data_IF_189344097127
#
_entry.id   IF_189344097127
#
_cell.length_a   1.000
_cell.length_b   1.000
_cell.length_c   1.000
_cell.angle_alpha   90.00
_cell.angle_beta   90.00
_cell.angle_gamma   90.00
#
_symmetry.space_group_name_H-M   'P 1'
#
loop_
_entity.id
_entity.type
_entity.pdbx_description
1 polymer ?
#
# COMPACT_ATOMS: atom_id res chain seq x y z
N UNK A 1 -5.63 21.91 2.42
CA UNK A 1 -6.28 21.63 4.10
C UNK A 1 -6.41 20.35 3.73
N UNK A 2 -6.03 19.78 5.32
CA UNK A 2 -6.27 18.74 6.04
C UNK A 2 -6.89 18.98 7.23
N UNK A 3 -8.42 18.89 7.45
CA UNK A 3 -9.62 18.67 8.29
C UNK A 3 -8.96 17.09 8.89
N UNK A 4 -8.09 17.80 10.48
CA UNK A 4 -7.77 16.70 11.03
C UNK A 4 -9.47 16.84 12.03
N UNK A 5 -10.25 15.45 11.11
CA UNK A 5 -11.89 15.18 12.47
C UNK A 5 -11.66 14.52 13.39
N UNK A 6 -10.86 15.52 14.03
CA UNK A 6 -11.17 15.33 15.45
C UNK A 6 -12.35 14.29 16.27
N UNK A 7 -13.23 13.88 15.22
CA UNK A 7 -14.30 13.13 15.78
C UNK A 7 -13.81 11.43 16.09
N UNK A 8 -13.62 10.97 16.96
CA UNK A 8 -13.52 9.51 17.61
C UNK A 8 -14.58 8.74 17.02
N UNK A 9 -14.66 8.51 15.54
CA UNK A 9 -15.85 7.69 15.04
C UNK A 9 -15.34 7.66 13.61
N UNK A 10 -15.51 6.47 12.93
CA UNK A 10 -15.29 6.34 11.19
C UNK A 10 -17.01 6.62 10.55
N UNK A 11 -17.06 6.75 9.27
CA UNK A 11 -18.41 7.00 8.72
C UNK A 11 -18.33 6.18 7.59
N UNK A 12 -19.20 5.48 7.44
CA UNK A 12 -19.54 4.32 6.00
C UNK A 12 -20.54 5.36 4.81
N UNK A 13 -20.22 5.96 3.11
CA UNK A 13 -20.83 6.37 2.61
C UNK A 13 -21.57 5.39 1.69
N UNK A 14 -22.02 5.20 0.83
CA UNK A 14 -22.43 5.13 0.14
C UNK A 14 -23.01 5.93 -1.24
N UNK A 15 -22.70 5.36 -2.18
CA UNK A 15 -22.53 6.63 -3.83
C UNK A 15 -24.32 5.70 -4.08
N UNK A 16 -25.23 6.93 -4.16
CA UNK A 16 -26.43 6.50 -4.86
C UNK A 16 -26.63 6.80 -6.07
N UNK A 17 -27.07 6.18 -7.44
CA UNK A 17 -27.40 6.71 -8.86
C UNK A 17 -28.55 6.68 -8.89
N UNK A 18 -29.36 7.75 -8.70
CA UNK A 18 -31.00 8.39 -8.62
C UNK A 18 -30.97 7.61 -10.46
N UNK A 19 -31.85 6.69 -10.63
CA UNK A 19 -32.30 6.51 -11.98
C UNK A 19 -33.61 7.12 -12.23
N UNK A 20 -33.70 7.94 -12.59
CA UNK A 20 -35.32 8.55 -12.81
C UNK A 20 -34.62 9.32 -13.77
N UNK A 21 -35.74 9.18 -14.83
CA UNK A 21 -35.70 9.35 -16.55
C UNK A 21 -35.19 10.84 -16.84
N UNK A 22 -34.40 10.43 -17.82
CA UNK A 22 -34.01 11.25 -18.84
C UNK A 22 -33.08 12.57 -18.80
N UNK A 23 -32.60 12.94 -17.50
CA UNK A 23 -32.02 14.06 -17.11
C UNK A 23 -31.04 14.19 -15.80
N UNK A 24 -29.75 13.83 -16.56
CA UNK A 24 -28.36 13.96 -15.91
C UNK A 24 -28.52 12.62 -14.43
N UNK A 25 -27.83 11.41 -14.46
CA UNK A 25 -28.31 11.17 -13.08
C UNK A 25 -27.41 11.52 -12.17
N UNK A 26 -28.28 11.83 -11.09
CA UNK A 26 -27.32 12.35 -9.77
C UNK A 26 -27.03 11.40 -9.05
N UNK A 27 -25.41 11.61 -8.91
CA UNK A 27 -24.66 11.01 -8.16
C UNK A 27 -24.89 12.34 -6.91
N UNK A 28 -25.27 10.88 -5.58
CA UNK A 28 -25.41 11.45 -4.32
C UNK A 28 -24.21 10.34 -3.73
N UNK A 29 -23.86 11.63 -2.02
CA UNK A 29 -23.29 10.37 -1.43
C UNK A 29 -24.51 10.29 -0.19
N UNK A 30 -24.67 9.53 0.64
CA UNK A 30 -25.55 9.22 1.96
C UNK A 30 -24.49 8.22 2.85
N UNK A 31 -24.67 9.32 4.04
CA UNK A 31 -24.03 8.47 5.18
C UNK A 31 -24.93 7.60 5.58
N UNK A 32 -24.30 6.03 5.43
CA UNK A 32 -24.91 4.54 5.77
C UNK A 32 -24.63 4.29 6.61
N UNK A 33 -23.76 4.58 7.58
CA UNK A 33 -23.75 3.96 8.80
C UNK A 33 -22.55 4.96 9.55
N UNK A 34 -22.47 4.97 10.99
CA UNK A 34 -21.12 5.56 11.85
C UNK A 34 -20.92 4.66 12.59
N UNK A 35 -20.03 4.76 13.03
CA UNK A 35 -19.05 3.75 14.41
C UNK A 35 -17.76 4.23 15.24
N UNK A 36 -17.77 3.99 16.53
CA UNK A 36 -17.09 4.58 17.32
C UNK A 36 -16.40 3.06 18.32
N UNK A 37 -15.23 3.60 18.83
CA UNK A 37 -14.90 2.48 19.54
C UNK A 37 -14.66 3.35 20.89
N UNK A 38 -15.32 3.29 22.06
CA UNK A 38 -14.69 3.84 23.57
C UNK A 38 -14.14 5.10 23.50
N UNK A 39 -14.71 6.32 22.38
CA UNK A 39 -14.58 7.58 22.27
C UNK A 39 -13.02 7.60 22.08
N UNK A 40 -12.54 6.46 21.71
CA UNK A 40 -10.75 6.58 20.87
C UNK A 40 -10.54 7.37 19.39
N UNK A 41 -9.68 7.63 19.07
CA UNK A 41 -9.01 8.64 17.76
C UNK A 41 -9.31 7.05 16.85
N UNK A 42 -10.00 7.17 15.64
CA UNK A 42 -9.60 6.52 14.81
C UNK A 42 -8.56 6.98 13.40
N UNK A 43 -7.56 6.15 13.58
CA UNK A 43 -6.71 6.17 12.75
C UNK A 43 -6.20 5.95 11.14
N UNK A 44 -7.22 4.67 10.83
CA UNK A 44 -6.84 4.07 9.61
C UNK A 44 -7.92 3.10 9.59
N UNK A 45 -8.48 2.69 8.24
CA UNK A 45 -9.81 1.78 8.00
C UNK A 45 -9.17 0.73 6.58
N UNK A 46 -9.75 -0.06 6.49
CA UNK A 46 -9.43 -0.67 5.69
C UNK A 46 -10.66 -1.76 5.51
N UNK A 47 -11.45 -2.10 4.25
CA UNK A 47 -12.13 -2.94 4.33
C UNK A 47 -11.63 -4.28 3.19
N UNK A 48 -12.30 -5.22 3.84
CA UNK A 48 -11.28 -7.10 2.97
C UNK A 48 -12.15 -7.09 1.88
N UNK A 49 -11.05 -7.72 1.03
CA UNK A 49 -11.85 -8.27 -0.71
C UNK A 49 -12.79 -8.35 -1.02
N UNK A 50 -13.60 -8.87 -0.12
CA UNK A 50 -15.04 -9.68 -0.39
C UNK A 50 -15.76 -8.40 0.30
N UNK A 51 -15.84 -7.53 0.96
CA UNK A 51 -16.11 -6.60 1.70
C UNK A 51 -16.98 -6.94 2.54
N UNK A 52 -16.98 -8.10 3.23
CA UNK A 52 -17.71 -8.66 4.44
C UNK A 52 -17.18 -8.00 5.52
N UNK A 53 -16.05 -8.01 5.96
CA UNK A 53 -15.42 -6.84 7.14
C UNK A 53 -14.27 -6.12 6.80
N UNK A 54 -14.83 -4.94 7.99
CA UNK A 54 -13.29 -3.69 7.90
C UNK A 54 -12.94 -3.55 9.21
N UNK A 55 -11.48 -3.31 8.63
CA UNK A 55 -10.91 -3.20 10.07
C UNK A 55 -10.94 -1.69 10.44
N UNK A 56 -10.74 -1.34 11.46
CA UNK A 56 -10.52 -0.08 11.92
C UNK A 56 -9.48 0.12 13.26
N UNK A 57 -8.84 0.81 12.80
CA UNK A 57 -7.74 1.31 13.99
C UNK A 57 -7.46 2.44 14.51
N UNK A 58 -8.33 2.25 15.91
CA UNK A 58 -7.91 3.35 17.44
C UNK A 58 -6.41 2.85 18.47
N UNK A 59 -6.66 3.41 19.07
CA UNK A 59 -5.39 4.07 19.91
C UNK A 59 -4.90 2.42 20.49
N UNK A 60 -5.84 1.98 20.98
CA UNK A 60 -5.72 0.97 21.90
C UNK A 60 -6.17 -0.55 20.91
N UNK A 61 -6.73 -0.65 20.18
CA UNK A 61 -7.37 -1.40 19.76
C UNK A 61 -7.19 -1.55 18.15
N UNK A 62 -7.35 -2.44 17.15
CA UNK A 62 -7.54 -2.70 16.29
C UNK A 62 -9.43 -3.64 16.20
N UNK A 63 -10.29 -3.20 15.52
CA UNK A 63 -11.63 -3.48 15.44
C UNK A 63 -11.98 -4.00 14.15
N UNK A 64 -12.54 -5.24 14.63
CA UNK A 64 -13.19 -5.76 13.30
C UNK A 64 -14.57 -5.86 13.31
N UNK A 65 -15.74 -4.78 11.85
CA UNK A 65 -16.78 -4.45 11.73
C UNK A 65 -17.20 -5.57 10.96
N UNK A 66 -18.75 -5.98 11.12
CA UNK A 66 -19.09 -6.45 9.75
C UNK A 66 -19.46 -4.78 8.92
N UNK A 67 -19.28 -5.11 7.76
CA UNK A 67 -19.88 -3.84 6.92
C UNK A 67 -20.97 -3.63 7.11
N UNK A 68 -21.68 -4.59 6.50
CA UNK A 68 -23.33 -4.50 6.36
C UNK A 68 -24.25 -4.06 7.10
N UNK A 69 -23.79 -4.56 8.97
CA UNK A 69 -24.58 -4.53 9.78
C UNK A 69 -23.96 -3.30 10.61
N UNK A 70 -22.93 -3.20 10.52
CA UNK A 70 -22.13 -2.18 11.19
C UNK A 70 -21.82 -2.44 12.66
N UNK A 71 -21.74 -4.05 12.80
CA UNK A 71 -22.28 -4.95 14.06
C UNK A 71 -20.10 -5.07 14.53
N UNK A 72 -19.52 -4.95 15.18
CA UNK A 72 -18.68 -4.78 16.30
C UNK A 72 -18.92 -6.51 16.22
N UNK A 73 -17.21 -7.23 15.40
CA UNK A 73 -17.46 -8.28 15.58
C UNK A 73 -16.35 -8.77 16.85
N UNK A 74 -14.95 -8.14 16.66
CA UNK A 74 -14.01 -8.58 17.95
C UNK A 74 -13.27 -7.44 17.75
N UNK A 75 -12.29 -7.07 18.87
CA UNK A 75 -11.03 -6.52 18.67
C UNK A 75 -9.82 -7.54 18.28
N UNK A 76 -8.89 -7.06 18.06
CA UNK A 76 -7.41 -7.30 17.73
C UNK A 76 -6.60 -7.02 19.20
N UNK A 77 -5.74 -7.79 19.51
CA UNK A 77 -4.55 -7.12 20.91
C UNK A 77 -3.80 -6.28 20.35
N UNK A 78 -3.61 -5.27 21.36
CA UNK A 78 -2.25 -4.33 20.99
C UNK A 78 -1.02 -4.67 21.82
N UNK A 79 -0.14 -5.02 21.38
CA UNK A 79 1.05 -4.75 22.53
C UNK A 79 1.56 -3.50 23.12
N UNK A 80 0.81 -3.25 24.62
CA UNK A 80 0.54 -1.82 25.27
C UNK A 80 2.08 -1.66 25.17
N UNK A 81 3.56 -2.31 25.23
CA UNK A 81 4.43 -1.77 25.24
C UNK A 81 5.27 -2.11 24.22
N UNK A 82 6.03 -1.51 23.50
CA UNK A 82 7.07 -2.46 22.69
C UNK A 82 8.06 -0.96 23.05
N UNK A 83 9.23 -1.67 23.83
CA UNK A 83 10.42 -0.73 24.26
C UNK A 83 10.00 0.69 24.95
N UNK A 84 9.61 0.81 25.83
CA UNK A 84 9.13 1.75 27.26
C UNK A 84 7.74 2.53 25.66
N UNK A 85 7.74 2.34 24.73
CA UNK A 85 6.31 3.32 23.85
C UNK A 85 5.02 2.66 23.39
N UNK A 86 4.18 3.49 23.46
CA UNK A 86 3.15 2.62 23.23
C UNK A 86 2.98 2.85 21.98
N UNK A 87 2.03 1.29 21.44
CA UNK A 87 2.53 0.94 20.13
C UNK A 87 1.26 1.80 19.66
N UNK A 88 0.65 2.58 18.70
CA UNK A 88 -0.15 3.22 18.27
C UNK A 88 -0.40 2.49 16.66
N UNK A 89 -1.83 1.91 16.02
CA UNK A 89 -1.87 1.42 14.67
C UNK A 89 -2.30 2.83 14.13
N UNK A 90 -1.29 3.06 13.26
CA UNK A 90 -1.54 4.21 12.30
C UNK A 90 -2.13 4.02 11.39
N UNK A 91 -1.95 2.75 10.71
CA UNK A 91 -2.44 2.46 9.45
C UNK A 91 -3.07 0.63 9.70
N UNK A 92 -3.56 0.65 8.91
CA UNK A 92 -4.34 -1.06 8.66
C UNK A 92 -4.46 -1.61 7.46
N UNK A 93 -4.34 -2.47 6.83
CA UNK A 93 -4.72 -3.09 5.79
C UNK A 93 -4.49 -4.67 5.76
N UNK A 94 -5.87 -5.06 4.69
CA UNK A 94 -6.11 -6.51 4.53
C UNK A 94 -5.22 -6.94 3.84
N UNK A 95 -4.46 -8.51 4.00
CA UNK A 95 -3.68 -8.81 2.73
C UNK A 95 -4.46 -9.75 2.55
N UNK A 96 -3.90 -10.63 1.09
CA UNK A 96 -4.66 -11.64 0.65
C UNK A 96 -6.46 -11.81 0.48
N UNK A 97 -6.84 -12.82 0.84
CA UNK A 97 -8.19 -13.27 0.66
C UNK A 97 -9.11 -13.23 2.35
N UNK A 98 -8.53 -11.72 2.90
CA UNK A 98 -8.92 -11.69 4.17
C UNK A 98 -8.59 -12.13 5.59
N UNK A 99 -8.03 -13.29 5.42
CA UNK A 99 -7.22 -13.76 6.30
C UNK A 99 -6.29 -13.07 7.73
N UNK A 100 -5.49 -12.05 6.73
CA UNK A 100 -4.80 -11.54 7.46
C UNK A 100 -4.75 -10.05 7.84
N UNK A 101 -4.49 -9.20 9.05
CA UNK A 101 -3.78 -7.84 8.80
C UNK A 101 -2.70 -7.33 8.83
N UNK A 102 -1.99 -6.18 7.94
CA UNK A 102 -1.21 -5.48 8.11
C UNK A 102 -1.23 -4.51 9.21
N UNK A 103 -0.33 -4.26 9.61
CA UNK A 103 -0.48 -3.05 10.88
C UNK A 103 0.92 -2.24 10.78
N UNK A 104 0.93 -0.82 10.43
CA UNK A 104 1.82 -0.13 10.54
C UNK A 104 1.70 0.27 12.17
N UNK A 105 2.92 1.00 12.91
CA UNK A 105 2.96 1.94 13.78
C UNK A 105 3.94 2.84 13.72
N UNK A 106 4.62 3.14 14.63
CA UNK A 106 6.22 4.06 14.72
C UNK A 106 7.32 3.10 14.79
N UNK A 107 6.82 2.14 15.70
CA UNK A 107 7.65 0.92 16.63
C UNK A 107 7.74 -0.42 15.85
N UNK A 108 6.80 -0.57 14.86
CA UNK A 108 6.96 -1.84 13.88
C UNK A 108 6.08 -2.20 13.19
N UNK A 109 5.85 -3.17 12.18
CA UNK A 109 4.64 -3.76 11.41
C UNK A 109 4.39 -4.89 12.09
N UNK A 110 3.12 -5.41 12.29
CA UNK A 110 2.80 -6.69 13.19
C UNK A 110 1.48 -7.16 11.80
N UNK A 111 1.92 -8.15 11.71
CA UNK A 111 0.71 -9.22 11.09
C UNK A 111 -0.24 -9.75 11.90
N UNK A 112 -1.42 -9.52 12.04
CA UNK A 112 -2.54 -10.53 12.30
C UNK A 112 -3.28 -11.74 12.01
N UNK A 113 -3.51 -12.96 12.69
CA UNK A 113 -4.42 -13.77 11.85
C UNK A 113 -5.72 -13.68 12.11
N UNK A 114 -6.68 -13.22 11.88
CA UNK A 114 -7.90 -12.95 11.99
C UNK A 114 -8.98 -14.27 12.76
N UNK A 115 -8.58 -15.56 11.64
CA UNK A 115 -8.74 -16.55 12.46
C UNK A 115 -8.44 -16.77 13.98
N UNK A 116 -7.30 -17.24 14.29
CA UNK A 116 -7.01 -16.99 15.69
C UNK A 116 -6.69 -15.90 16.56
N UNK A 117 -7.09 -14.78 15.88
CA UNK A 117 -7.06 -13.37 16.70
C UNK A 117 -5.62 -13.22 17.40
N UNK A 118 -4.76 -13.46 16.80
CA UNK A 118 -3.78 -13.46 17.41
C UNK A 118 -2.55 -12.64 16.57
N UNK A 119 -1.37 -12.60 17.10
CA UNK A 119 -0.36 -12.13 16.32
C UNK A 119 0.30 -13.10 15.92
N UNK A 120 0.32 -13.06 14.62
CA UNK A 120 0.93 -14.13 13.56
C UNK A 120 2.66 -13.86 13.69
N UNK A 121 2.61 -12.78 13.11
CA UNK A 121 4.47 -12.08 12.87
C UNK A 121 4.49 -10.71 13.52
N UNK A 122 5.86 -10.06 13.32
CA UNK A 122 5.83 -9.21 14.14
C UNK A 122 7.33 -8.78 13.64
N UNK A 123 7.54 -7.67 13.23
CA UNK A 123 9.00 -6.81 12.92
C UNK A 123 8.90 -5.45 13.73
N UNK A 124 10.32 -5.53 14.22
CA UNK A 124 10.15 -4.18 15.42
C UNK A 124 11.22 -3.26 14.11
N UNK A 125 10.94 -2.05 13.84
CA UNK A 125 11.13 -1.33 12.66
C UNK A 125 10.63 0.12 13.06
N UNK A 126 10.91 0.85 11.89
CA UNK A 126 10.61 2.71 12.22
C UNK A 126 10.15 2.76 10.85
N UNK A 127 8.85 1.59 10.08
CA UNK A 127 8.26 2.23 8.89
C UNK A 127 7.27 3.20 8.50
N UNK A 128 8.51 3.63 7.22
CA UNK A 128 7.20 4.79 6.76
C UNK A 128 6.09 4.43 6.04
N UNK A 129 6.35 3.43 5.05
CA UNK A 129 4.90 3.20 4.03
C UNK A 129 4.89 1.64 4.54
N UNK A 130 3.83 0.99 4.28
CA UNK A 130 3.34 -0.42 3.85
C UNK A 130 2.37 -0.23 3.34
N UNK A 131 2.70 -1.53 2.31
CA UNK A 131 1.39 -1.76 1.31
C UNK A 131 1.67 -3.22 1.29
N UNK A 132 -0.18 -3.52 1.02
CA UNK A 132 -0.11 -5.27 1.16
C UNK A 132 -1.09 -5.69 -0.29
N UNK A 133 -0.30 -6.73 -0.65
CA UNK A 133 -0.85 -7.66 -1.93
C UNK A 133 -2.65 -8.01 -1.83
N UNK A 134 -2.74 -7.58 -2.81
CA UNK A 134 -4.73 -8.15 -3.13
C UNK A 134 -4.91 -9.26 -3.03
N UNK A 135 -4.17 -10.43 -3.48
CA UNK A 135 -4.08 -11.42 -4.12
C UNK A 135 -3.04 -12.18 -3.11
N UNK A 136 -2.03 -12.52 -3.80
CA UNK A 136 -0.93 -13.25 -2.57
C UNK A 136 -0.50 -12.55 -1.31
N UNK A 137 -0.08 -13.93 -0.55
CA UNK A 137 0.33 -13.67 0.54
C UNK A 137 1.73 -12.70 0.78
N UNK A 138 2.11 -11.37 -0.11
CA UNK A 138 2.81 -10.12 0.07
C UNK A 138 2.60 -9.14 0.73
N UNK A 139 3.73 -8.76 1.18
CA UNK A 139 3.49 -7.06 1.32
C UNK A 139 4.52 -6.81 1.31
N UNK A 140 4.67 -5.39 2.08
CA UNK A 140 6.12 -4.26 1.60
C UNK A 140 5.91 -3.68 2.68
N UNK A 141 7.26 -2.89 3.24
CA UNK A 141 7.45 -2.12 4.25
C UNK A 141 8.68 -1.22 3.81
N UNK A 142 8.68 0.17 4.33
CA UNK A 142 9.87 1.20 3.83
C UNK A 142 10.48 1.45 5.06
N UNK A 143 11.41 1.22 5.23
CA UNK A 143 12.18 1.99 6.10
C UNK A 143 13.06 3.31 5.96
N UNK A 144 13.64 4.13 6.40
CA UNK A 144 14.00 5.22 6.56
C UNK A 144 15.66 4.85 6.82
N UNK A 145 17.25 5.06 6.07
CA UNK A 145 18.03 4.76 6.67
C UNK A 145 19.06 5.82 6.61
N UNK A 146 20.14 6.25 7.32
CA UNK A 146 21.16 6.93 6.50
C UNK A 146 21.59 7.44 5.07
N UNK A 147 20.41 8.54 4.20
CA UNK A 147 20.64 8.86 2.90
C UNK A 147 20.07 8.14 1.75
N UNK A 148 19.47 6.70 2.19
CA UNK A 148 18.48 6.03 1.40
C UNK A 148 17.59 5.06 2.55
N UNK A 149 16.50 5.30 1.45
CA UNK A 149 15.39 3.99 1.95
C UNK A 149 15.29 2.89 1.29
N UNK A 150 15.79 1.63 2.20
CA UNK A 150 15.49 0.52 2.10
C UNK A 150 13.90 -0.27 1.69
N UNK A 151 13.64 -0.73 0.58
CA UNK A 151 12.34 -1.15 0.54
C UNK A 151 12.57 -2.96 0.64
N UNK A 152 11.51 -3.29 1.45
CA UNK A 152 11.26 -5.11 1.65
C UNK A 152 9.95 -5.50 1.33
N UNK A 153 10.38 -6.50 0.49
CA UNK A 153 9.21 -7.72 -0.40
C UNK A 153 8.95 -8.49 0.74
N UNK A 154 7.91 -8.76 1.59
CA UNK A 154 7.91 -10.03 2.30
C UNK A 154 6.83 -10.89 2.02
N UNK A 155 7.23 -12.22 2.18
CA UNK A 155 5.88 -13.25 2.00
C UNK A 155 5.42 -13.60 3.69
N UNK A 156 4.30 -13.72 3.70
CA UNK A 156 3.44 -13.82 5.24
C UNK A 156 4.38 -15.54 5.71
N UNK A 157 4.86 -15.07 6.52
CA UNK A 157 5.25 -16.72 7.49
C UNK A 157 7.16 -16.71 7.22
N UNK A 158 7.59 -16.28 6.07
CA UNK A 158 9.06 -15.70 5.87
C UNK A 158 9.61 -14.52 7.26
N UNK A 159 10.47 -15.16 7.70
CA UNK A 159 11.53 -14.23 8.30
C UNK A 159 12.32 -13.43 7.27
N UNK A 160 12.91 -14.03 6.39
CA UNK A 160 13.63 -13.17 5.42
C UNK A 160 12.84 -12.68 4.41
N UNK A 161 13.52 -11.44 3.70
CA UNK A 161 12.58 -10.61 2.54
C UNK A 161 12.75 -11.59 1.36
N UNK A 162 11.74 -11.81 0.81
CA UNK A 162 11.92 -12.15 -0.41
C UNK A 162 12.66 -11.51 -1.76
N UNK A 163 12.74 -10.02 -1.12
CA UNK A 163 13.47 -9.22 -2.08
C UNK A 163 14.18 -7.64 -1.44
N UNK A 164 14.72 -6.79 -1.28
CA UNK A 164 14.89 -5.50 -1.11
C UNK A 164 16.05 -5.17 -2.16
N UNK A 165 15.46 -3.73 -1.87
CA UNK A 165 16.28 -2.73 -3.03
C UNK A 165 16.61 -1.12 -2.28
N UNK A 166 17.12 -0.55 -2.68
CA UNK A 166 17.18 0.74 -2.10
C UNK A 166 17.07 1.67 -3.35
N UNK A 167 16.61 2.76 -2.31
CA UNK A 167 16.03 4.10 -3.32
C UNK A 167 16.78 5.31 -2.50
N UNK A 168 17.90 5.76 -3.34
CA UNK A 168 18.14 7.26 -2.55
C UNK A 168 17.57 8.55 -2.30
N UNK A 169 16.23 8.50 -3.14
CA UNK A 169 15.00 9.52 -3.31
C UNK A 169 14.16 9.25 -1.78
N UNK A 170 13.54 10.14 -1.35
CA UNK A 170 12.59 9.98 -0.42
C UNK A 170 11.33 9.82 -1.13
N UNK A 171 10.87 8.56 -0.73
CA UNK A 171 9.11 7.22 -1.13
C UNK A 171 8.57 8.72 -0.59
N UNK A 172 7.19 8.56 -1.34
CA UNK A 172 6.21 9.12 -0.28
C UNK A 172 4.76 8.22 -1.01
N UNK A 173 4.96 7.77 -1.84
CA UNK A 173 3.82 6.32 -1.56
C UNK A 173 4.46 4.98 -2.50
N UNK A 174 3.22 3.82 -1.98
CA UNK A 174 3.87 2.36 -2.94
C UNK A 174 2.83 2.04 -2.74
N UNK A 175 2.78 1.15 -3.66
CA UNK A 175 0.83 0.43 -3.75
C UNK A 175 1.55 -0.85 -4.80
N UNK A 176 0.70 -1.98 -4.39
CA UNK A 176 0.67 -3.23 -5.78
C UNK A 176 -0.50 -2.74 -6.55
N UNK A 177 -0.37 -2.88 -7.71
CA UNK A 177 -1.36 -2.91 -8.58
C UNK A 177 -1.13 -3.80 -9.71
N UNK A 178 -1.92 -4.48 -10.47
CA UNK A 178 -2.21 -5.55 -11.65
C UNK A 178 -2.70 -4.45 -12.74
N UNK A 179 -2.52 -4.86 -14.26
CA UNK A 179 -2.46 -4.55 -15.08
C UNK A 179 -4.01 -5.03 -15.51
N UNK A 180 -4.30 -4.37 -16.82
CA UNK A 180 -5.41 -5.56 -17.51
C UNK A 180 -5.27 -6.54 -17.96
N UNK A 181 -3.57 -6.44 -18.47
CA UNK A 181 -3.41 -7.83 -18.93
C UNK A 181 -2.99 -8.85 -17.96
N UNK A 182 -3.05 -8.60 -16.52
CA UNK A 182 -2.92 -9.31 -15.35
C UNK A 182 -1.51 -9.41 -14.80
N UNK A 183 -0.94 -8.85 -15.21
CA UNK A 183 0.42 -8.57 -14.93
C UNK A 183 0.37 -7.55 -13.44
N UNK A 184 1.10 -8.13 -12.05
CA UNK A 184 1.54 -7.72 -11.21
C UNK A 184 2.59 -6.73 -11.05
N UNK A 185 2.80 -5.56 -10.34
CA UNK A 185 3.57 -4.68 -10.47
C UNK A 185 3.38 -3.86 -8.84
N UNK A 186 4.61 -3.55 -8.89
CA UNK A 186 5.15 -2.73 -7.08
C UNK A 186 5.44 -1.49 -8.04
N UNK A 187 4.47 -0.43 -7.49
CA UNK A 187 5.06 1.10 -7.62
C UNK A 187 5.31 1.45 -6.87
N UNK A 188 6.45 2.58 -7.03
CA UNK A 188 7.12 3.20 -5.94
C UNK A 188 7.09 4.89 -6.79
N UNK A 189 6.45 5.83 -5.76
CA UNK A 189 6.26 7.52 -6.20
C UNK A 189 7.38 7.90 -5.50
N UNK A 190 8.43 8.97 -5.64
CA UNK A 190 9.04 9.79 -4.61
C UNK A 190 8.65 10.92 -4.52
N UNK A 191 9.64 12.08 -3.98
CA UNK A 191 9.28 13.00 -3.64
C UNK A 191 10.14 14.28 -4.99
N UNK A 192 10.53 13.63 -5.83
CA UNK A 192 11.22 14.11 -7.06
C UNK A 192 10.14 13.80 -8.18
N UNK A 193 9.01 13.46 -7.80
CA UNK A 193 8.31 13.18 -8.81
C UNK A 193 8.38 12.24 -9.98
N UNK A 194 9.66 11.00 -9.79
CA UNK A 194 10.11 10.17 -10.09
C UNK A 194 8.88 8.66 -9.39
N UNK A 195 9.06 7.74 -10.99
CA UNK A 195 8.31 6.53 -10.93
C UNK A 195 8.87 5.50 -10.92
N UNK A 196 9.07 4.67 -10.05
CA UNK A 196 9.63 3.42 -10.39
C UNK A 196 8.76 2.10 -10.02
N UNK A 197 8.40 1.45 -11.54
CA UNK A 197 7.41 0.38 -11.62
C UNK A 197 8.18 -0.68 -12.12
N UNK A 198 8.10 -1.97 -11.32
CA UNK A 198 8.99 -2.82 -10.98
C UNK A 198 7.93 -4.19 -11.13
N UNK A 199 7.93 -5.20 -12.03
CA UNK A 199 7.30 -6.45 -12.27
C UNK A 199 7.79 -7.75 -11.03
N UNK A 200 6.20 -7.64 -10.18
CA UNK A 200 6.27 -8.28 -9.41
C UNK A 200 7.19 -10.08 -9.63
N UNK A 201 6.78 -10.62 -10.96
CA UNK A 201 7.32 -11.69 -11.41
C UNK A 201 8.89 -12.05 -10.91
N UNK A 202 9.72 -10.97 -11.39
CA UNK A 202 11.20 -10.55 -11.78
C UNK A 202 11.73 -10.85 -10.39
N UNK A 203 10.86 -10.28 -9.03
CA UNK A 203 11.08 -10.45 -7.55
C UNK A 203 10.98 -11.61 -7.12
N UNK A 204 10.11 -12.36 -7.53
CA UNK A 204 9.81 -13.70 -6.72
C UNK A 204 10.77 -15.05 -7.00
N UNK A 205 11.44 -14.75 -8.05
CA UNK A 205 12.34 -16.50 -8.46
C UNK A 205 13.88 -16.05 -8.36
N UNK A 206 14.17 -14.88 -7.74
CA UNK A 206 15.67 -15.00 -7.79
C UNK A 206 16.50 -14.20 -6.54
N UNK A 207 17.46 -15.36 -6.39
CA UNK A 207 18.28 -14.75 -4.85
C UNK A 207 18.54 -13.25 -4.83
N UNK A 208 18.28 -12.33 -3.78
CA UNK A 208 18.69 -11.32 -3.76
C UNK A 208 19.21 -10.01 -5.03
N UNK A 209 18.92 -9.74 -5.05
CA UNK A 209 19.90 -8.49 -6.26
C UNK A 209 20.35 -7.75 -5.17
N UNK A 210 21.70 -7.57 -5.22
CA UNK A 210 22.59 -7.18 -4.37
C UNK A 210 22.26 -5.08 -4.30
N UNK A 211 22.21 -4.38 -3.17
CA UNK A 211 21.37 -3.04 -3.15
C UNK A 211 22.27 -2.18 -4.08
N UNK A 212 21.32 -1.34 -5.04
CA UNK A 212 21.24 -0.92 -6.20
C UNK A 212 21.23 0.67 -5.75
N UNK A 213 22.59 1.28 -5.90
CA UNK A 213 22.64 2.73 -6.29
C UNK A 213 22.72 3.39 -7.40
N UNK A 214 21.69 4.48 -7.53
CA UNK A 214 21.32 4.96 -8.34
C UNK A 214 22.16 6.20 -8.51
N UNK A 215 23.82 6.20 -9.82
CA UNK A 215 24.60 6.82 -9.91
C UNK A 215 24.35 7.94 -10.52
N UNK A 216 22.78 8.35 -11.41
CA UNK A 216 22.88 9.16 -12.65
C UNK A 216 21.86 10.27 -12.07
N UNK A 217 22.73 11.67 -11.59
CA UNK A 217 22.49 12.79 -11.77
C UNK A 217 21.92 13.51 -13.14
N UNK A 218 20.70 13.45 -13.37
CA UNK A 218 19.85 13.70 -14.47
C UNK A 218 19.04 15.29 -14.15
N UNK A 219 19.27 15.80 -15.09
CA UNK A 219 18.98 17.36 -14.84
C UNK A 219 17.29 17.64 -14.77
N UNK A 220 16.94 18.93 -13.91
CA UNK A 220 16.05 19.18 -13.76
C UNK A 220 15.20 19.65 -15.30
N UNK A 221 13.82 18.65 -14.95
CA UNK A 221 13.01 19.54 -15.94
C UNK A 221 11.54 18.83 -15.03
N UNK A 222 10.76 19.42 -14.71
CA UNK A 222 9.82 18.94 -14.08
C UNK A 222 8.65 18.19 -15.02
N UNK A 223 8.89 17.14 -15.18
CA UNK A 223 8.32 16.30 -16.07
C UNK A 223 8.31 14.80 -15.31
N UNK A 224 7.18 13.95 -15.01
CA UNK A 224 7.16 12.80 -14.48
C UNK A 224 7.76 11.74 -15.03
N UNK A 225 9.00 11.62 -14.52
CA UNK A 225 9.81 9.91 -15.09
C UNK A 225 9.48 9.18 -14.41
N UNK A 226 9.54 8.46 -15.68
CA UNK A 226 8.63 6.32 -15.56
C UNK A 226 10.03 5.85 -15.89
N UNK A 227 10.25 5.07 -14.93
CA UNK A 227 11.82 4.50 -14.75
C UNK A 227 11.21 2.96 -14.63
N UNK A 228 11.45 2.02 -15.80
CA UNK A 228 11.16 0.61 -15.58
C UNK A 228 12.72 -0.04 -14.95
N UNK A 229 12.81 -0.42 -13.59
CA UNK A 229 13.53 -1.69 -13.16
C UNK A 229 13.26 -3.03 -14.10
N UNK A 230 14.42 -2.97 -15.15
CA UNK A 230 14.86 -4.25 -15.65
C UNK A 230 16.08 -5.28 -14.83
N UNK A 231 15.55 -6.70 -14.25
CA UNK A 231 16.91 -7.19 -14.43
C UNK A 231 17.41 -8.11 -15.52
N UNK A 232 18.67 -7.92 -15.61
CA UNK A 232 19.80 -8.47 -16.34
C UNK A 232 20.24 -9.73 -15.94
N UNK A 233 19.48 -10.39 -16.75
CA UNK A 233 19.40 -12.45 -16.24
C UNK A 233 21.58 -12.86 -16.56
N UNK A 234 22.08 -11.89 -16.97
CA UNK A 234 23.43 -12.49 -17.49
C UNK A 234 24.34 -11.89 -16.25
N UNK A 235 24.38 -10.59 -15.56
CA UNK A 235 24.80 -10.17 -14.86
C UNK A 235 24.43 -9.95 -13.17
N UNK A 236 22.88 -10.56 -13.26
CA UNK A 236 22.63 -10.10 -11.51
C UNK A 236 22.80 -8.93 -10.89
N UNK A 237 22.42 -7.87 -12.14
CA UNK A 237 22.63 -6.69 -12.00
C UNK A 237 21.20 -6.01 -12.65
N UNK A 238 20.48 -4.74 -11.54
CA UNK A 238 19.42 -4.02 -12.30
C UNK A 238 19.23 -3.08 -12.96
N UNK A 239 18.89 -3.50 -14.26
CA UNK A 239 19.30 -1.93 -14.96
C UNK A 239 18.06 -0.78 -15.07
N UNK A 240 18.57 0.14 -14.80
CA UNK A 240 17.29 1.36 -15.10
C UNK A 240 16.92 2.13 -16.52
N UNK A 241 15.95 1.53 -16.72
CA UNK A 241 15.34 1.93 -18.10
C UNK A 241 14.55 3.38 -17.92
N UNK A 242 15.22 4.10 -18.55
CA UNK A 242 14.52 5.66 -18.22
C UNK A 242 13.22 5.36 -19.30
N UNK A 243 12.02 5.66 -19.07
CA UNK A 243 10.76 5.63 -20.27
C UNK A 243 10.55 6.97 -20.41
N UNK A 244 11.65 7.38 -21.25
CA UNK A 244 11.52 8.73 -22.05
C UNK A 244 10.85 8.84 -22.62
N UNK A 245 9.27 9.58 -22.87
CA UNK A 245 8.02 9.58 -23.76
C UNK A 245 9.04 9.70 -24.91
N UNK A 246 7.89 9.22 -26.00
CA UNK A 246 8.03 8.89 -27.31
C UNK A 246 8.96 7.65 -28.38
N UNK A 247 9.70 6.68 -27.97
CA UNK A 247 10.49 6.38 -28.43
C UNK A 247 10.46 4.58 -27.85
N UNK A 248 10.11 4.17 -27.23
CA UNK A 248 9.90 2.82 -26.25
C UNK A 248 8.04 2.80 -26.70
N UNK A 249 7.13 3.48 -27.25
CA UNK A 249 5.76 3.20 -27.26
C UNK A 249 5.74 1.74 -28.59
N UNK A 250 6.42 1.51 -29.06
CA UNK A 250 6.29 0.40 -30.14
C UNK A 250 6.26 -1.31 -29.14
N UNK A 251 7.22 -1.25 -28.29
CA UNK A 251 6.72 -2.34 -27.10
C UNK A 251 5.77 -2.08 -25.87
N UNK A 252 5.07 -0.84 -25.92
CA UNK A 252 3.89 -0.31 -24.42
C UNK A 252 3.28 -0.17 -25.09
N UNK A 253 2.68 0.37 -26.75
CA UNK A 253 1.66 0.36 -27.40
C UNK A 253 0.59 -0.63 -27.61
N UNK A 254 1.13 -1.59 -27.24
CA UNK A 254 0.41 -2.84 -27.28
C UNK A 254 -0.80 -3.11 -26.10
N UNK A 255 -1.11 -1.90 -25.67
CA UNK A 255 -2.33 -1.89 -24.27
C UNK A 255 -1.86 -0.21 -24.19
N UNK A 256 -3.09 0.81 -24.70
CA UNK A 256 -3.10 2.20 -24.16
C UNK A 256 -4.04 2.34 -22.62
N UNK A 257 -4.65 0.77 -22.48
CA UNK A 257 -5.07 0.99 -21.21
C UNK A 257 -4.79 0.49 -19.95
N UNK A 258 -3.61 0.10 -20.36
CA UNK A 258 -1.89 -0.34 -19.20
C UNK A 258 -1.63 1.43 -18.79
N UNK A 259 -1.01 1.79 -19.64
CA UNK A 259 -0.77 3.19 -19.48
C UNK A 259 -1.90 4.02 -18.71
N UNK A 260 -2.92 3.65 -19.15
CA UNK A 260 -4.05 4.56 -18.06
C UNK A 260 -4.28 4.29 -16.88
N UNK A 261 -4.43 3.10 -16.74
CA UNK A 261 -4.13 1.89 -15.53
C UNK A 261 -3.07 2.70 -14.47
N UNK A 262 -1.37 2.73 -15.33
CA UNK A 262 -0.78 3.36 -14.40
C UNK A 262 -0.81 3.77 -14.02
N UNK A 263 -1.57 5.43 -14.37
CA UNK A 263 -1.80 6.45 -14.76
C UNK A 263 -2.71 6.80 -13.55
N UNK A 264 -3.85 6.12 -13.53
CA UNK A 264 -4.97 6.19 -12.53
C UNK A 264 -4.29 5.88 -11.08
N UNK A 265 -3.66 4.71 -10.99
CA UNK A 265 -2.77 4.52 -9.59
C UNK A 265 -1.64 5.07 -9.29
N UNK A 266 -0.99 6.19 -10.09
CA UNK A 266 -0.22 7.04 -9.68
C UNK A 266 -0.98 8.73 -9.41
N UNK A 267 -2.07 8.94 -9.62
CA UNK A 267 -2.95 9.88 -9.12
C UNK A 267 -3.58 9.64 -8.01
N UNK A 268 -3.80 7.99 -7.85
CA UNK A 268 -4.72 7.97 -6.48
C UNK A 268 -3.01 7.65 -5.82
N UNK A 269 -2.07 7.41 -5.77
CA UNK A 269 -0.50 7.35 -5.00
C UNK A 269 -0.48 9.34 -4.58
N UNK A 270 -0.92 10.25 -5.51
CA UNK A 270 -0.51 11.30 -5.14
C UNK A 270 -1.36 12.59 -4.82
N UNK A 271 -2.93 11.68 -4.38
CA UNK A 271 -4.16 12.29 -3.86
C UNK A 271 -4.04 11.88 -2.70
N UNK A 272 -3.29 11.28 -1.92
CA UNK A 272 -3.19 10.70 -0.69
C UNK A 272 -2.73 11.69 0.20
#
# INVERSE_FOLDING_TARGET
>A
MTNKSNQHIFVIFNINKNREREVRSNITWKCRSIGAYYGEPSYSASISKDGSVMAVSFKTAITIWDVLSNKLLFSLPIPYEQHNKEFIPVEVQFLSNSQYILTKSKQGVIIYDLLSRKIYQSFLCTPILIAAHRTLNLYLFVNKNTGHWDVFLMKIGDIKPVAVWRIDTEITSMVFYTTVTGLEYICAVTKNSEIYSLPLENMIGKDVPQPYIDTKVSEKKAAITLKKLEMDESNNETRVVKIVSESTLDGLEANISDVNNIFNVIVDCLLK
#
